data_IF_792224637406
#
_entry.id   IF_792224637406
#
_cell.length_a   1.000
_cell.length_b   1.000
_cell.length_c   1.000
_cell.angle_alpha   90.00
_cell.angle_beta   90.00
_cell.angle_gamma   90.00
#
_symmetry.space_group_name_H-M   'P 1'
#
loop_
_entity.id
_entity.type
_entity.pdbx_description
1 polymer ?
#
# COMPACT_ATOMS: atom_id res chain seq x y z
N UNK A 1 -20.87 -12.74 24.32
CA UNK A 1 -20.68 -11.62 24.32
C UNK A 1 -19.56 -11.03 24.86
N UNK A 2 -18.22 -10.87 24.08
CA UNK A 2 -16.67 -10.98 24.57
C UNK A 2 -16.72 -9.32 24.36
N UNK A 3 -16.63 -8.12 25.81
CA UNK A 3 -16.71 -7.00 25.82
C UNK A 3 -15.64 -6.50 25.23
N UNK A 4 -16.44 -5.61 24.28
CA UNK A 4 -15.75 -5.07 23.28
C UNK A 4 -14.72 -4.08 23.68
N UNK A 5 -13.45 -4.12 23.76
CA UNK A 5 -12.26 -2.98 23.86
C UNK A 5 -12.40 -2.05 25.51
N UNK A 6 -13.28 -2.89 26.35
CA UNK A 6 -13.40 -2.20 28.46
C UNK A 6 -11.99 -1.98 28.60
N UNK A 7 -11.39 -3.17 28.28
CA UNK A 7 -9.76 -3.39 29.02
C UNK A 7 -9.11 -1.76 28.64
N UNK A 8 -8.81 -1.25 27.59
CA UNK A 8 -8.31 -0.29 27.13
C UNK A 8 -8.96 1.17 27.84
N UNK A 9 -10.08 0.90 27.93
CA UNK A 9 -11.05 2.26 28.42
C UNK A 9 -10.53 2.71 29.69
N UNK A 10 -9.56 2.56 30.51
CA UNK A 10 -9.17 3.18 31.55
C UNK A 10 -9.58 4.07 32.36
N UNK A 11 -10.04 4.79 33.09
CA UNK A 11 -10.45 6.22 33.60
C UNK A 11 -8.81 7.68 33.37
N UNK A 12 -7.34 6.72 33.37
CA UNK A 12 -6.46 7.72 32.82
C UNK A 12 -6.82 7.54 31.06
N UNK A 13 -7.28 6.63 30.56
CA UNK A 13 -6.47 7.16 29.27
C UNK A 13 -8.52 7.74 28.81
N UNK A 14 -9.30 7.48 29.40
CA UNK A 14 -10.32 9.00 29.25
C UNK A 14 -10.15 9.75 29.44
N UNK A 15 -9.61 10.33 30.60
CA UNK A 15 -8.96 11.51 30.86
C UNK A 15 -8.54 12.23 29.84
N UNK A 16 -7.49 11.57 30.02
CA UNK A 16 -6.11 12.31 28.46
C UNK A 16 -7.38 12.16 27.32
N UNK A 17 -7.72 11.84 27.03
CA UNK A 17 -8.64 11.28 25.71
C UNK A 17 -9.81 12.93 25.70
N UNK A 18 -10.27 13.06 26.58
CA UNK A 18 -11.02 14.66 27.08
C UNK A 18 -9.81 15.40 26.97
N UNK A 19 -9.26 15.83 27.75
CA UNK A 19 -8.25 16.39 28.04
C UNK A 19 -7.62 16.96 26.48
N UNK A 20 -7.10 16.03 25.68
CA UNK A 20 -6.77 16.00 23.93
C UNK A 20 -7.79 16.88 23.46
N UNK A 21 -9.61 16.40 23.27
CA UNK A 21 -10.46 16.92 22.87
C UNK A 21 -10.93 18.76 23.12
N UNK A 22 -11.00 18.35 24.43
CA UNK A 22 -10.52 20.24 25.37
C UNK A 22 -9.86 20.74 24.28
N UNK A 23 -8.68 20.53 24.32
CA UNK A 23 -7.67 21.31 23.83
C UNK A 23 -7.36 21.81 22.37
N UNK A 24 -8.35 20.55 21.56
CA UNK A 24 -8.21 20.85 20.24
C UNK A 24 -8.98 21.51 19.93
N UNK A 25 -10.11 21.93 21.26
CA UNK A 25 -11.45 22.49 20.43
C UNK A 25 -10.73 23.90 20.70
N UNK A 26 -10.37 24.03 21.82
CA UNK A 26 -9.59 25.70 21.85
C UNK A 26 -8.76 26.01 21.01
N UNK A 27 -7.72 24.88 20.45
CA UNK A 27 -7.06 25.53 19.45
C UNK A 27 -8.01 25.66 18.01
N UNK A 28 -9.32 25.61 17.94
CA UNK A 28 -10.22 25.54 16.81
C UNK A 28 -10.55 26.91 17.15
N UNK A 29 -10.93 27.18 18.51
CA UNK A 29 -11.83 28.62 18.54
C UNK A 29 -10.50 29.72 18.44
N UNK A 30 -9.50 29.24 18.67
CA UNK A 30 -8.06 30.49 18.81
C UNK A 30 -7.04 29.91 18.47
N UNK A 31 -6.61 30.23 17.24
CA UNK A 31 -5.30 29.52 16.25
C UNK A 31 -3.92 29.77 16.94
N UNK A 32 -3.87 29.98 18.27
CA UNK A 32 -2.43 30.36 18.94
C UNK A 32 -1.39 29.01 18.72
N UNK A 33 0.17 29.75 18.60
CA UNK A 33 0.99 28.74 19.22
C UNK A 33 0.87 28.06 20.59
N UNK A 34 0.39 28.77 21.49
CA UNK A 34 0.26 28.58 23.00
C UNK A 34 -0.88 27.07 22.63
N UNK A 35 -2.21 27.24 22.20
CA UNK A 35 -3.23 26.14 22.10
C UNK A 35 -2.69 25.18 21.27
N UNK A 36 -2.07 25.21 20.43
CA UNK A 36 -1.12 24.24 19.36
C UNK A 36 -0.39 23.97 20.25
N UNK A 37 0.60 24.36 20.98
CA UNK A 37 1.35 23.48 21.50
C UNK A 37 1.02 22.47 22.91
N UNK A 38 -0.18 22.90 24.04
CA UNK A 38 -0.90 22.74 24.37
C UNK A 38 -1.54 21.37 24.20
N UNK A 39 -2.51 21.39 22.83
CA UNK A 39 -3.03 20.47 21.88
C UNK A 39 -1.50 19.22 21.87
N UNK A 40 -0.97 19.27 21.14
CA UNK A 40 0.25 18.61 20.96
C UNK A 40 0.68 18.06 22.06
N UNK A 41 1.38 18.37 23.08
CA UNK A 41 1.54 17.86 24.80
C UNK A 41 0.14 17.17 24.88
N UNK A 42 -0.59 17.33 25.15
CA UNK A 42 -2.38 16.51 25.38
C UNK A 42 -2.43 15.22 24.84
N UNK A 43 -2.57 15.48 22.97
CA UNK A 43 -1.87 14.18 22.34
C UNK A 43 -1.22 13.30 22.06
N UNK A 44 -0.39 13.63 22.67
CA UNK A 44 0.96 13.01 22.96
C UNK A 44 1.05 12.25 24.61
N UNK A 45 0.33 12.76 25.54
CA UNK A 45 -0.09 12.39 26.64
C UNK A 45 -1.16 11.06 26.63
N UNK A 46 -2.07 11.20 25.45
CA UNK A 46 -3.14 10.05 25.31
C UNK A 46 -2.51 8.99 24.95
N UNK A 47 -1.98 9.44 23.52
CA UNK A 47 -1.14 8.37 22.72
C UNK A 47 -0.39 7.63 23.94
N UNK A 48 0.55 8.23 25.04
CA UNK A 48 1.39 7.32 25.85
C UNK A 48 0.43 6.36 27.14
N UNK A 49 -0.88 7.02 27.55
CA UNK A 49 -1.82 6.54 28.66
C UNK A 49 -2.14 5.41 27.80
N UNK A 50 -2.25 5.40 26.61
CA UNK A 50 -2.89 4.19 25.54
C UNK A 50 -1.70 3.12 25.13
N UNK A 51 -0.50 3.69 25.23
CA UNK A 51 1.05 2.60 25.08
C UNK A 51 0.78 1.65 26.32
N UNK A 52 0.80 2.76 27.66
CA UNK A 52 0.99 1.81 28.92
C UNK A 52 -0.11 0.89 29.25
N UNK A 53 -1.96 1.46 28.84
CA UNK A 53 -2.71 0.30 29.37
C UNK A 53 -2.51 -0.75 28.17
N UNK A 54 -2.06 -0.54 27.02
CA UNK A 54 -2.20 -1.97 26.07
C UNK A 54 -0.54 -2.78 26.73
N UNK A 55 0.52 -1.98 27.99
CA UNK A 55 1.39 -2.90 27.56
C UNK A 55 1.16 -3.47 28.87
N UNK A 56 0.28 -2.79 30.01
CA UNK A 56 0.08 -3.43 30.93
C UNK A 56 -1.04 -4.55 30.90
N UNK A 57 -1.84 -4.49 30.28
CA UNK A 57 -2.95 -5.96 29.72
C UNK A 57 -1.83 -6.58 28.85
N UNK A 58 -1.29 -6.69 28.27
CA UNK A 58 -0.01 -7.91 27.76
C UNK A 58 0.96 -8.40 28.33
N UNK A 59 1.26 -7.61 29.67
CA UNK A 59 1.93 -8.20 31.00
C UNK A 59 1.13 -9.04 31.32
N UNK A 60 0.02 -9.00 31.80
CA UNK A 60 -0.84 -9.41 32.44
C UNK A 60 -1.29 -11.16 31.78
N UNK A 61 -1.18 -10.65 30.24
CA UNK A 61 -1.74 -11.73 29.37
C UNK A 61 -0.77 -12.60 29.58
N UNK A 62 0.39 -12.65 29.28
CA UNK A 62 1.73 -12.99 29.65
C UNK A 62 2.27 -13.56 30.53
N UNK A 63 1.77 -13.11 31.89
CA UNK A 63 2.07 -13.89 33.13
C UNK A 63 0.87 -14.99 33.47
N UNK A 64 0.00 -14.79 32.62
CA UNK A 64 -1.26 -15.73 32.64
C UNK A 64 -0.86 -17.18 31.55
N UNK A 65 -0.10 -16.66 30.87
CA UNK A 65 0.48 -17.77 29.51
C UNK A 65 1.09 -18.81 30.09
N UNK A 66 2.35 -18.13 31.08
CA UNK A 66 3.66 -18.77 31.94
C UNK A 66 2.51 -19.89 33.10
N UNK A 67 1.16 -19.73 33.08
CA UNK A 67 0.62 -20.68 33.97
C UNK A 67 0.24 -21.84 33.69
N UNK A 68 -0.04 -22.73 34.25
CA UNK A 68 -0.76 -24.58 33.72
C UNK A 68 -1.66 -24.02 32.88
N UNK A 69 -2.50 -23.13 33.49
CA UNK A 69 -3.42 -22.94 32.88
C UNK A 69 -3.72 -22.17 31.23
N UNK A 70 -2.07 -21.63 31.11
CA UNK A 70 -2.33 -20.96 30.17
C UNK A 70 -2.04 -21.30 28.43
N UNK A 71 -2.43 -22.61 28.38
CA UNK A 71 -2.55 -23.62 26.95
C UNK A 71 -3.93 -22.96 26.63
N UNK A 72 -5.10 -23.13 28.04
CA UNK A 72 -6.46 -23.22 27.44
C UNK A 72 -6.77 -21.75 27.51
N UNK A 73 -6.48 -20.91 27.91
CA UNK A 73 -6.14 -19.15 27.21
C UNK A 73 -5.58 -19.03 26.15
N UNK A 74 -4.40 -20.16 25.81
CA UNK A 74 -4.08 -19.69 24.41
C UNK A 74 -5.07 -20.12 23.21
N UNK A 75 -5.60 -21.40 23.79
CA UNK A 75 -6.73 -21.95 22.43
C UNK A 75 -8.16 -21.28 22.39
N UNK A 76 -8.44 -20.25 23.52
CA UNK A 76 -9.75 -19.57 23.62
C UNK A 76 -9.01 -17.76 23.25
N UNK A 77 -8.44 -17.44 23.13
CA UNK A 77 -7.57 -16.22 22.19
C UNK A 77 -7.73 -16.44 21.17
N UNK A 78 -7.27 -17.36 20.81
CA UNK A 78 -7.20 -18.10 19.16
C UNK A 78 -8.68 -18.16 18.64
N UNK A 79 -9.22 -18.83 19.73
CA UNK A 79 -10.90 -18.89 18.65
C UNK A 79 -11.44 -17.31 18.77
N UNK A 80 -11.48 -16.55 19.40
CA UNK A 80 -11.96 -15.42 19.80
C UNK A 80 -11.24 -14.39 18.81
N UNK A 81 -10.54 -14.47 18.19
CA UNK A 81 -9.65 -14.07 16.97
C UNK A 81 -10.57 -14.72 15.83
N UNK A 82 -10.44 -16.07 15.63
CA UNK A 82 -10.77 -15.94 14.64
C UNK A 82 -12.21 -16.18 14.29
N UNK A 83 -13.27 -16.03 15.05
CA UNK A 83 -14.79 -15.63 15.17
C UNK A 83 -14.73 -14.01 14.72
N UNK A 84 -13.71 -13.12 15.29
CA UNK A 84 -14.06 -11.82 14.92
C UNK A 84 -13.51 -11.35 13.43
N UNK A 85 -12.10 -12.57 12.96
CA UNK A 85 -12.17 -12.57 11.30
C UNK A 85 -13.30 -13.03 10.80
N UNK A 86 -14.38 -13.76 11.40
CA UNK A 86 -15.46 -13.87 11.08
C UNK A 86 -16.67 -12.70 10.38
N UNK A 87 -16.27 -12.41 11.57
CA UNK A 87 -17.12 -11.21 12.17
C UNK A 87 -17.37 -9.66 11.25
N UNK A 88 -15.97 -9.73 10.98
CA UNK A 88 -15.82 -9.62 9.39
C UNK A 88 -16.52 -9.42 7.69
N UNK A 89 -17.78 -9.08 8.13
CA UNK A 89 -18.83 -9.67 6.77
C UNK A 89 -17.82 -9.20 5.79
N UNK A 90 -17.53 -10.54 5.07
CA UNK A 90 -17.19 -10.24 3.80
C UNK A 90 -18.12 -9.82 2.89
N UNK A 91 -17.87 -8.54 2.75
CA UNK A 91 -19.65 -7.59 1.89
C UNK A 91 -19.10 -8.51 0.42
N UNK A 92 -20.28 -8.91 -0.06
CA UNK A 92 -19.95 -9.56 -1.56
C UNK A 92 -20.98 -8.45 -1.83
N UNK A 93 -21.97 -7.36 -1.58
CA UNK A 93 -23.12 -6.84 -1.95
C UNK A 93 -22.67 -5.60 -3.13
N UNK A 94 -22.49 -5.71 -4.27
CA UNK A 94 -23.18 -4.69 -5.26
C UNK A 94 -24.17 -4.26 -5.46
N UNK A 95 -23.91 -2.87 -5.57
CA UNK A 95 -25.57 -2.32 -6.26
C UNK A 95 -25.95 -2.47 -7.63
N UNK A 96 -26.66 -2.75 -8.38
CA UNK A 96 -27.29 -2.60 -9.79
C UNK A 96 -27.34 -0.91 -10.55
N UNK A 97 -27.53 -0.83 -11.45
CA UNK A 97 -27.97 0.24 -12.26
C UNK A 97 -29.19 0.75 -11.82
N UNK A 98 -29.81 -0.18 -11.07
CA UNK A 98 -31.30 0.66 -10.46
C UNK A 98 -31.11 0.87 -8.91
N UNK A 99 -29.83 1.06 -8.43
CA UNK A 99 -29.76 1.41 -6.93
C UNK A 99 -30.29 0.01 -5.85
N UNK A 100 -30.79 -0.78 -6.20
CA UNK A 100 -30.77 -2.31 -5.79
C UNK A 100 -29.56 -3.15 -5.48
N UNK A 101 -29.61 -3.60 -4.10
CA UNK A 101 -28.25 -4.19 -3.64
C UNK A 101 -28.37 -6.13 -3.52
N UNK A 102 -27.75 -6.24 -4.68
CA UNK A 102 -27.11 -7.52 -5.19
C UNK A 102 -26.32 -8.30 -3.77
N UNK A 103 -26.82 -9.19 -3.31
CA UNK A 103 -25.92 -10.16 -2.25
C UNK A 103 -26.19 -11.38 -3.24
N UNK A 104 -26.53 -12.03 -4.00
CA UNK A 104 -26.03 -12.89 -4.72
C UNK A 104 -24.96 -13.21 -5.34
N UNK A 105 -24.04 -13.93 -5.33
CA UNK A 105 -22.75 -14.18 -5.80
C UNK A 105 -22.99 -14.16 -7.35
N UNK A 106 -23.27 -14.77 -7.56
CA UNK A 106 -24.16 -15.47 -9.33
C UNK A 106 -24.18 -13.45 -10.14
N UNK A 107 -25.38 -13.52 -9.79
CA UNK A 107 -25.83 -11.57 -9.98
C UNK A 107 -24.94 -10.10 -9.66
N UNK A 108 -23.76 -10.89 -8.60
CA UNK A 108 -23.00 -9.60 -8.48
C UNK A 108 -21.71 -10.06 -9.75
N UNK A 109 -21.61 -11.36 -9.90
CA UNK A 109 -20.28 -11.56 -10.99
C UNK A 109 -20.99 -11.36 -12.51
N UNK A 110 -22.31 -11.33 -12.89
CA UNK A 110 -23.21 -10.88 -14.32
C UNK A 110 -22.78 -9.71 -13.94
N UNK A 111 -23.30 -8.05 -12.79
CA UNK A 111 -23.01 -6.98 -12.85
C UNK A 111 -21.76 -6.49 -13.08
N UNK A 112 -20.39 -7.20 -12.89
CA UNK A 112 -19.10 -6.92 -12.83
C UNK A 112 -18.97 -7.00 -14.24
N UNK A 113 -19.31 -8.52 -14.96
CA UNK A 113 -19.56 -8.45 -16.46
C UNK A 113 -19.79 -7.34 -17.02
N UNK A 114 -21.56 -6.90 -17.03
CA UNK A 114 -22.19 -5.77 -17.76
C UNK A 114 -21.26 -4.63 -17.64
N UNK A 115 -20.78 -4.48 -16.27
CA UNK A 115 -20.21 -3.00 -15.99
C UNK A 115 -18.79 -3.07 -16.79
N UNK A 116 -18.19 -3.85 -17.21
CA UNK A 116 -16.56 -4.25 -17.31
C UNK A 116 -16.86 -4.04 -19.02
N UNK A 117 -17.73 -4.50 -19.30
CA UNK A 117 -18.15 -5.04 -21.18
C UNK A 117 -18.73 -3.25 -21.29
N UNK A 118 -19.35 -2.73 -20.53
CA UNK A 118 -20.15 -1.15 -20.86
C UNK A 118 -18.57 0.14 -21.14
N UNK A 119 -17.56 -0.18 -19.81
CA UNK A 119 -16.71 0.87 -19.88
C UNK A 119 -15.47 0.24 -21.14
N UNK A 120 -15.73 -1.00 -21.28
CA UNK A 120 -14.54 -1.56 -22.66
C UNK A 120 -14.94 -1.26 -23.73
N UNK A 121 -16.34 -1.23 -24.41
CA UNK A 121 -16.88 -0.66 -25.25
C UNK A 121 -16.97 0.59 -25.90
N UNK A 122 -16.38 1.28 -24.18
CA UNK A 122 -16.19 2.53 -24.54
C UNK A 122 -14.84 2.43 -25.07
N UNK A 123 -14.85 2.63 -26.60
CA UNK A 123 -12.94 2.76 -27.32
C UNK A 123 -13.15 4.50 -27.18
N UNK A 124 -12.19 5.15 -26.15
CA UNK A 124 -11.97 6.36 -25.61
C UNK A 124 -11.56 6.50 -27.43
N UNK A 125 -12.48 7.43 -28.14
CA UNK A 125 -11.91 7.99 -29.45
C UNK A 125 -10.66 8.66 -29.16
N UNK A 126 -9.60 8.30 -28.89
CA UNK A 126 -8.40 8.63 -28.87
C UNK A 126 -8.39 9.90 -30.41
N UNK A 127 -8.35 11.03 -30.16
CA UNK A 127 -7.54 11.21 -31.97
C UNK A 127 -6.56 10.58 -32.57
N UNK A 128 -7.13 10.41 -33.57
CA UNK A 128 -6.14 9.39 -34.68
C UNK A 128 -4.70 9.96 -33.89
N UNK A 129 -3.56 9.11 -33.78
CA UNK A 129 -2.61 9.53 -33.11
C UNK A 129 -1.98 9.85 -34.72
N UNK A 130 -1.29 11.09 -34.91
CA UNK A 130 -1.16 11.85 -35.91
C UNK A 130 0.06 10.42 -36.42
N UNK A 131 -0.70 9.55 -38.07
CA UNK A 131 0.24 8.34 -38.08
C UNK A 131 1.84 9.43 -38.82
N UNK A 132 2.46 9.23 -37.81
CA UNK A 132 3.83 9.60 -37.65
C UNK A 132 4.14 8.45 -38.75
N UNK A 133 4.42 8.60 -40.09
CA UNK A 133 5.58 7.80 -40.71
C UNK A 133 6.19 7.01 -39.98
N UNK A 134 6.08 5.53 -40.14
CA UNK A 134 6.95 4.47 -39.47
C UNK A 134 8.43 4.94 -40.11
N UNK A 135 9.57 5.38 -38.64
CA UNK A 135 10.77 6.33 -39.19
C UNK A 135 11.34 5.12 -39.45
N UNK A 136 11.33 4.20 -40.65
CA UNK A 136 11.49 3.17 -41.55
C UNK A 136 12.97 3.57 -41.92
N UNK A 137 14.59 2.77 -41.29
CA UNK A 137 16.06 3.23 -41.22
C UNK A 137 16.33 4.04 -40.40
N UNK A 138 15.88 4.44 -39.10
CA UNK A 138 16.66 4.69 -38.03
C UNK A 138 17.08 3.87 -37.25
N UNK A 139 18.03 3.61 -37.06
CA UNK A 139 18.95 2.43 -36.08
C UNK A 139 18.04 3.31 -34.61
N UNK A 140 17.01 2.29 -34.00
CA UNK A 140 17.16 2.33 -32.64
C UNK A 140 18.47 2.52 -31.93
N UNK A 141 18.89 3.54 -31.42
CA UNK A 141 20.04 3.70 -31.14
C UNK A 141 19.98 3.04 -29.48
N UNK A 142 20.69 2.33 -28.95
CA UNK A 142 20.56 2.18 -27.71
C UNK A 142 20.83 2.89 -26.66
N UNK A 143 19.67 2.53 -25.34
CA UNK A 143 19.70 3.44 -24.60
C UNK A 143 21.39 3.93 -23.60
N UNK A 144 21.23 5.13 -23.70
CA UNK A 144 22.80 5.15 -22.79
C UNK A 144 22.42 5.42 -21.45
N UNK A 145 23.58 4.73 -20.61
CA UNK A 145 23.74 5.22 -19.27
C UNK A 145 23.07 7.13 -19.20
N UNK A 146 23.52 7.77 -19.41
CA UNK A 146 23.09 9.06 -19.01
C UNK A 146 21.67 9.38 -19.12
N UNK A 147 21.00 8.89 -20.60
CA UNK A 147 19.57 9.05 -20.63
C UNK A 147 18.48 8.56 -19.65
N UNK A 148 19.00 7.38 -19.15
CA UNK A 148 18.59 6.92 -17.72
C UNK A 148 19.04 7.72 -16.50
N UNK A 149 19.69 7.93 -16.13
CA UNK A 149 20.23 9.03 -14.90
C UNK A 149 19.47 10.09 -15.52
N UNK A 150 19.13 10.98 -16.61
CA UNK A 150 17.81 11.77 -16.75
C UNK A 150 16.34 11.64 -16.37
N UNK A 151 16.81 10.37 -16.75
CA UNK A 151 14.92 9.76 -16.68
C UNK A 151 15.20 9.71 -14.60
N UNK A 152 15.99 8.82 -14.05
CA UNK A 152 15.86 9.09 -12.78
C UNK A 152 15.59 10.46 -11.68
N UNK A 153 16.67 11.09 -12.43
CA UNK A 153 16.68 12.49 -11.67
C UNK A 153 15.20 13.18 -11.53
N UNK A 154 14.36 13.00 -12.79
CA UNK A 154 12.91 13.50 -13.35
C UNK A 154 12.09 12.69 -12.28
N UNK A 155 12.46 11.61 -11.05
CA UNK A 155 11.42 10.88 -10.77
C UNK A 155 10.82 12.13 -9.21
N UNK A 156 9.99 12.01 -8.85
CA UNK A 156 9.59 12.84 -7.50
C UNK A 156 9.93 11.43 -6.08
N UNK A 157 10.57 12.23 -4.95
CA UNK A 157 10.74 11.43 -3.89
C UNK A 157 9.12 11.67 -3.64
N UNK A 158 9.36 10.27 -2.16
CA UNK A 158 8.19 9.88 -1.54
C UNK A 158 6.87 9.71 -2.21
N UNK A 159 6.66 9.11 -3.52
CA UNK A 159 5.60 8.62 -3.66
C UNK A 159 5.37 7.36 -3.45
N UNK A 160 4.15 6.47 -3.44
CA UNK A 160 3.64 5.33 -3.07
C UNK A 160 4.88 4.38 -3.50
N UNK A 161 5.18 3.31 -3.41
CA UNK A 161 5.81 1.85 -3.76
C UNK A 161 4.60 1.36 -4.43
N UNK A 162 5.12 0.76 -5.85
CA UNK A 162 4.15 -0.53 -6.34
C UNK A 162 4.03 -1.69 -5.48
N UNK A 163 3.58 -2.47 -6.21
CA UNK A 163 3.43 -3.97 -5.88
C UNK A 163 4.91 -4.87 -5.20
N UNK A 164 5.83 -4.02 -6.44
CA UNK A 164 7.50 -4.25 -6.29
C UNK A 164 8.18 -3.89 -4.60
N UNK A 165 7.71 -3.26 -4.16
CA UNK A 165 7.78 -2.13 -3.06
C UNK A 165 9.44 -1.43 -3.04
N UNK A 166 9.38 -1.21 -4.00
CA UNK A 166 10.96 -0.17 -4.87
C UNK A 166 10.63 1.15 -4.67
N UNK A 167 11.03 1.73 -4.02
CA UNK A 167 11.13 3.40 -3.70
C UNK A 167 12.23 4.22 -4.86
N UNK A 168 11.58 5.21 -5.30
CA UNK A 168 11.88 6.12 -6.23
C UNK A 168 14.18 6.19 -5.37
N UNK A 169 13.46 6.11 -4.56
CA UNK A 169 14.79 6.92 -3.69
C UNK A 169 16.42 5.68 -3.88
N UNK A 170 15.68 4.21 -3.77
CA UNK A 170 16.61 3.19 -4.34
C UNK A 170 17.18 3.33 -5.74
N UNK A 171 16.59 3.64 -6.82
CA UNK A 171 17.17 3.76 -8.13
C UNK A 171 17.94 5.29 -8.26
N UNK A 172 17.65 5.78 -7.00
CA UNK A 172 18.54 7.59 -7.04
C UNK A 172 20.34 7.00 -6.03
N UNK A 173 20.09 5.92 -5.82
CA UNK A 173 20.85 5.98 -4.70
C UNK A 173 21.94 5.47 -5.04
N UNK A 174 23.42 6.38 -4.48
CA UNK A 174 24.76 6.08 -4.61
C UNK A 174 25.46 5.23 -5.19
N UNK A 175 24.56 4.11 -3.70
CA UNK A 175 25.32 2.93 -3.33
C UNK A 175 25.48 1.80 -4.47
N UNK A 176 24.51 2.22 -5.74
CA UNK A 176 24.38 0.97 -6.86
C UNK A 176 24.24 2.18 -8.12
N UNK A 177 24.97 1.44 -8.80
CA UNK A 177 24.45 1.78 -10.54
C UNK A 177 23.27 1.59 -11.37
N UNK A 178 22.10 2.11 -11.07
CA UNK A 178 20.87 1.62 -11.53
C UNK A 178 21.28 1.96 -13.13
N UNK A 179 21.54 2.98 -13.22
CA UNK A 179 21.59 3.60 -14.80
C UNK A 179 21.99 2.78 -15.86
N UNK A 180 23.82 2.44 -14.74
CA UNK A 180 24.38 1.01 -16.37
C UNK A 180 23.43 0.11 -16.31
N UNK A 181 23.01 -0.53 -15.24
CA UNK A 181 21.90 -1.62 -15.11
C UNK A 181 20.69 -1.81 -15.65
N UNK A 182 19.90 -0.88 -15.62
CA UNK A 182 18.82 -0.39 -16.18
C UNK A 182 18.99 -0.16 -17.79
N UNK A 183 20.02 0.15 -18.54
CA UNK A 183 20.12 0.45 -19.23
C UNK A 183 20.57 -0.74 -20.57
N UNK A 184 21.38 -2.19 -19.71
CA UNK A 184 21.62 -2.84 -19.96
C UNK A 184 20.66 -3.90 -19.94
N UNK A 185 19.68 -3.57 -19.15
CA UNK A 185 18.86 -4.37 -19.27
C UNK A 185 17.48 -4.28 -20.46
N UNK A 186 16.95 -2.42 -20.23
CA UNK A 186 16.31 -2.39 -21.33
C UNK A 186 16.81 -2.77 -22.72
N UNK A 187 18.15 -2.93 -23.37
CA UNK A 187 18.92 -2.29 -24.57
C UNK A 187 18.49 -4.53 -25.07
N UNK A 188 18.90 -5.12 -23.57
CA UNK A 188 18.88 -6.77 -23.98
C UNK A 188 17.41 -7.07 -24.09
N UNK A 189 16.42 -5.96 -23.59
CA UNK A 189 14.63 -6.44 -24.38
C UNK A 189 14.44 -6.24 -25.49
N UNK A 190 15.22 -4.90 -25.99
CA UNK A 190 14.73 -4.27 -27.42
C UNK A 190 15.43 -5.02 -28.37
N UNK A 191 16.85 -5.62 -28.08
CA UNK A 191 17.13 -6.84 -29.12
C UNK A 191 16.97 -8.11 -29.26
N UNK A 192 16.34 -8.41 -27.79
CA UNK A 192 15.97 -9.95 -27.64
C UNK A 192 14.33 -9.81 -28.26
N UNK A 193 13.75 -8.76 -27.55
CA UNK A 193 11.89 -9.13 -27.61
C UNK A 193 11.52 -9.83 -27.01
N UNK A 194 12.28 -10.17 -26.15
CA UNK A 194 11.90 -11.31 -25.22
C UNK A 194 12.33 -10.78 -23.47
N UNK A 195 11.41 -11.28 -22.45
CA UNK A 195 11.99 -10.75 -21.31
C UNK A 195 13.05 -11.66 -20.97
N UNK A 196 14.62 -11.22 -20.34
CA UNK A 196 15.99 -11.87 -19.78
C UNK A 196 15.11 -12.41 -18.76
N UNK A 197 15.55 -13.72 -18.54
CA UNK A 197 15.24 -14.77 -17.29
C UNK A 197 16.19 -13.81 -16.31
N UNK A 198 15.85 -12.91 -14.99
CA UNK A 198 15.95 -12.46 -14.19
C UNK A 198 16.65 -13.54 -13.30
N UNK A 199 18.99 -13.08 -13.67
CA UNK A 199 19.78 -14.04 -12.94
C UNK A 199 19.80 -13.53 -11.91
N UNK A 200 20.94 -14.57 -11.03
CA UNK A 200 21.66 -14.29 -9.68
C UNK A 200 21.57 -13.17 -9.23
N UNK A 201 22.08 -12.06 -10.37
CA UNK A 201 22.55 -10.37 -9.93
C UNK A 201 20.96 -10.14 -8.69
N UNK A 202 20.14 -10.27 -9.44
CA UNK A 202 18.86 -9.72 -8.54
C UNK A 202 18.15 -10.45 -7.49
N UNK A 203 18.96 -11.94 -7.12
CA UNK A 203 18.85 -12.54 -5.97
C UNK A 203 19.32 -12.11 -4.81
N UNK A 204 20.19 -11.01 -4.88
CA UNK A 204 20.53 -10.40 -3.74
C UNK A 204 19.89 -9.32 -3.15
N UNK A 205 18.84 -8.85 -4.08
CA UNK A 205 17.37 -8.32 -3.66
C UNK A 205 16.13 -8.70 -3.31
N UNK A 206 16.67 -10.45 -3.08
CA UNK A 206 15.32 -11.12 -2.72
C UNK A 206 15.87 -11.87 -1.31
N UNK A 207 15.76 -11.30 -0.55
CA UNK A 207 15.36 -11.92 0.84
C UNK A 207 14.04 -11.53 2.03
N UNK A 208 13.17 -12.33 0.96
CA UNK A 208 11.91 -12.19 1.82
C UNK A 208 10.55 -12.92 1.36
N UNK A 209 10.47 -14.32 1.09
CA UNK A 209 9.85 -14.98 0.95
C UNK A 209 8.84 -14.77 -0.34
N UNK A 210 8.30 -16.29 -0.90
CA UNK A 210 8.31 -16.75 -1.96
C UNK A 210 6.91 -16.62 -2.50
N UNK A 211 6.01 -16.15 -4.00
CA UNK A 211 5.22 -16.32 -4.55
C UNK A 211 4.83 -14.88 -5.80
N UNK A 212 4.91 -14.73 -6.66
CA UNK A 212 4.69 -15.50 -8.11
C UNK A 212 5.46 -14.83 -9.02
N UNK A 213 5.37 -15.82 -9.85
CA UNK A 213 5.75 -15.48 -11.71
C UNK A 213 4.38 -14.83 -12.23
N UNK A 214 4.66 -13.39 -12.10
CA UNK A 214 3.88 -12.47 -13.10
C UNK A 214 3.65 -10.76 -12.23
N UNK A 215 4.10 -9.57 -13.26
CA UNK A 215 4.35 -8.35 -12.34
C UNK A 215 5.49 -7.79 -12.45
N UNK A 216 6.15 -8.24 -13.94
CA UNK A 216 7.78 -7.50 -13.90
C UNK A 216 6.58 -6.47 -15.12
N UNK A 217 6.00 -6.47 -16.08
CA UNK A 217 4.92 -5.58 -17.01
C UNK A 217 4.73 -4.54 -16.50
N UNK A 218 4.58 -4.39 -15.11
CA UNK A 218 3.95 -2.96 -14.57
C UNK A 218 5.55 -2.11 -14.62
N UNK A 219 6.41 -2.50 -14.36
CA UNK A 219 7.91 -1.86 -14.45
C UNK A 219 7.87 -1.52 -15.85
N UNK A 220 7.98 -1.70 -16.79
CA UNK A 220 7.81 -1.22 -18.22
C UNK A 220 6.56 -0.25 -18.48
N UNK A 221 6.10 -0.50 -18.00
CA UNK A 221 4.47 0.61 -18.34
C UNK A 221 4.43 1.45 -17.41
N UNK A 222 4.92 1.96 -16.51
CA UNK A 222 5.50 2.74 -15.62
C UNK A 222 6.72 3.50 -15.99
N UNK A 223 7.60 2.91 -16.86
CA UNK A 223 8.74 3.91 -17.47
C UNK A 223 8.57 4.01 -18.57
N UNK A 224 7.02 3.51 -19.43
CA UNK A 224 6.86 4.21 -20.84
C UNK A 224 5.80 5.37 -20.76
N UNK A 225 4.88 5.18 -19.62
CA UNK A 225 4.24 6.24 -19.09
C UNK A 225 4.40 7.51 -19.23
N UNK A 226 6.33 7.25 -18.13
CA UNK A 226 7.23 8.60 -18.28
C UNK A 226 7.61 8.85 -19.21
N UNK A 227 7.72 8.14 -20.28
CA UNK A 227 8.78 8.75 -21.65
C UNK A 227 7.89 9.74 -22.05
N UNK A 228 6.21 9.41 -22.58
CA UNK A 228 5.51 9.92 -23.11
C UNK A 228 4.73 11.20 -22.51
N UNK A 229 5.19 11.87 -21.59
CA UNK A 229 4.54 13.06 -20.52
C UNK A 229 5.49 13.92 -20.81
#
# INVERSE_FOLDING_TARGET
MIDRQTWLWTDEVKEKVRAKKRLYNAFLCNKTADNWSAYREARGAAKRAVAIAKAAHYDEVNRRLETRDGERLIYRLARTRHRQSEDVEKFHGVTDDHGQLLMDTKKVMERWRDYFEKISTEESLHPPFPHAEPIVGRPILPISAEEVVLALRKMKPGKATGPDDVAAELWKSRHWNSANWLARFFNQIIAERKMPQIGSQARRFRSGRRRVVQRTVLLIDQFICFLTS
#
